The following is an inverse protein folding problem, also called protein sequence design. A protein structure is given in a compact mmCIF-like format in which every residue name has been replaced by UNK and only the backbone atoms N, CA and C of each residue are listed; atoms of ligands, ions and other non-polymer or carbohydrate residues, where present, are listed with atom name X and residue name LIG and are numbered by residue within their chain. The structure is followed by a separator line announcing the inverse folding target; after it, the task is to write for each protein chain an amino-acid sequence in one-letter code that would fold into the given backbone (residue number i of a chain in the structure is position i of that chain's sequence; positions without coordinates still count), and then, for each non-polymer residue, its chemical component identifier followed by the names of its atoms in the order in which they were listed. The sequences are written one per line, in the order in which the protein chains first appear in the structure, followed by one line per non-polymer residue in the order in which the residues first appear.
data_IF_921349591060
#
_entry.id   IF_921349591060
#
_cell.length_a   1.000
_cell.length_b   1.000
_cell.length_c   1.000
_cell.angle_alpha   90.00
_cell.angle_beta   90.00
_cell.angle_gamma   90.00
#
_symmetry.space_group_name_H-M   'P 1'
#
loop_
_entity.id
_entity.type
_entity.pdbx_description
1 polymer ?
#
# COMPACT_ATOMS: atom_id res chain seq x y z
N UNK A 1 -15.58 -8.70 15.93
CA UNK A 1 -14.66 -9.32 16.31
C UNK A 1 -15.06 -10.66 15.24
N UNK A 2 -14.08 -11.26 14.89
CA UNK A 2 -13.99 -12.63 13.57
C UNK A 2 -13.92 -13.29 14.95
N UNK A 3 -15.68 -14.54 15.08
CA UNK A 3 -15.47 -15.80 15.75
C UNK A 3 -14.79 -16.84 15.28
N UNK A 4 -13.71 -17.47 15.61
CA UNK A 4 -13.31 -18.85 15.01
C UNK A 4 -14.72 -19.49 14.34
N UNK A 5 -14.72 -20.03 13.28
CA UNK A 5 -15.69 -21.12 13.07
C UNK A 5 -15.24 -22.46 13.65
N UNK A 6 -16.40 -23.21 14.08
CA UNK A 6 -16.20 -24.92 14.60
C UNK A 6 -15.30 -25.80 13.57
N UNK A 7 -14.59 -25.34 12.95
CA UNK A 7 -14.03 -26.55 11.89
C UNK A 7 -12.94 -25.90 12.00
N UNK A 8 -12.25 -24.30 12.22
CA UNK A 8 -10.85 -24.01 12.44
C UNK A 8 -10.55 -24.24 14.14
N UNK A 9 -11.37 -24.53 15.05
CA UNK A 9 -11.55 -24.65 16.22
C UNK A 9 -10.97 -25.88 16.44
N UNK A 10 -11.90 -27.40 15.63
CA UNK A 10 -11.76 -28.52 15.76
C UNK A 10 -10.13 -28.94 15.04
N UNK A 11 -9.80 -28.14 13.90
CA UNK A 11 -8.36 -28.30 13.26
C UNK A 11 -7.12 -27.85 14.46
N UNK A 12 -7.39 -27.07 14.95
CA UNK A 12 -6.76 -26.72 16.14
C UNK A 12 -6.53 -27.57 16.87
N UNK A 13 -7.51 -28.20 17.43
CA UNK A 13 -7.38 -28.75 18.77
C UNK A 13 -6.57 -30.16 18.63
N UNK A 14 -6.96 -30.90 17.12
CA UNK A 14 -6.47 -31.95 16.66
C UNK A 14 -5.00 -32.43 16.37
N UNK A 15 -4.71 -31.06 16.03
CA UNK A 15 -3.00 -31.31 16.29
C UNK A 15 -2.45 -31.04 17.33
N UNK A 16 -3.21 -30.53 18.68
CA UNK A 16 -2.27 -30.36 19.85
C UNK A 16 -3.19 -31.38 21.01
N UNK A 17 -4.11 -31.87 20.97
CA UNK A 17 -4.92 -32.48 22.12
C UNK A 17 -6.05 -33.97 21.27
N UNK A 18 -5.57 -34.30 22.40
CA UNK A 18 -6.48 -35.63 22.33
C UNK A 18 -7.32 -36.14 23.39
N UNK A 19 -8.31 -37.25 23.37
CA UNK A 19 -9.11 -37.42 24.52
C UNK A 19 -9.03 -38.85 24.42
N UNK A 20 -8.93 -39.37 25.82
CA UNK A 20 -9.34 -41.11 26.15
C UNK A 20 -10.52 -41.33 26.88
N UNK A 21 -11.24 -42.22 27.17
CA UNK A 21 -11.91 -42.74 27.69
C UNK A 21 -11.45 -43.76 29.37
N UNK A 22 -11.49 -43.57 30.21
CA UNK A 22 -11.19 -44.64 31.03
C UNK A 22 -12.32 -45.29 31.86
N UNK A 23 -12.83 -46.64 32.13
CA UNK A 23 -14.39 -47.05 31.90
C UNK A 23 -13.92 -48.08 33.28
N UNK A 24 -14.17 -48.13 33.99
CA UNK A 24 -14.35 -50.14 35.11
C UNK A 24 -14.81 -50.87 34.47
N UNK A 25 -14.03 -52.08 34.38
CA UNK A 25 -14.20 -53.16 33.99
C UNK A 25 -15.44 -53.82 34.04
N UNK A 26 -16.08 -53.85 35.07
CA UNK A 26 -17.12 -53.74 35.04
C UNK A 26 -18.89 -53.43 34.32
N UNK A 27 -18.37 -52.60 33.64
CA UNK A 27 -18.91 -51.21 32.51
C UNK A 27 -18.79 -52.03 31.19
N UNK A 28 -18.03 -52.64 30.91
CA UNK A 28 -17.43 -52.83 29.39
C UNK A 28 -17.37 -54.42 29.31
N UNK A 29 -17.38 -55.03 27.96
CA UNK A 29 -16.87 -56.35 28.02
C UNK A 29 -15.95 -56.42 27.20
N UNK A 30 -15.78 -55.53 25.75
CA UNK A 30 -14.52 -55.45 24.85
C UNK A 30 -14.14 -53.91 24.81
N UNK A 31 -13.54 -53.43 25.81
CA UNK A 31 -13.45 -52.00 24.94
C UNK A 31 -11.92 -51.70 25.55
N UNK A 32 -10.70 -51.66 24.56
CA UNK A 32 -9.76 -51.37 25.01
C UNK A 32 -9.23 -49.59 24.86
N UNK A 33 -8.87 -49.45 26.17
CA UNK A 33 -8.80 -47.92 26.56
C UNK A 33 -8.06 -47.11 25.81
N UNK A 34 -6.66 -47.78 25.52
CA UNK A 34 -5.71 -47.15 25.15
C UNK A 34 -5.20 -47.75 23.92
N UNK A 35 -5.96 -47.76 23.35
CA UNK A 35 -6.23 -47.59 21.32
C UNK A 35 -7.27 -46.79 21.18
N UNK A 36 -8.15 -46.49 21.83
CA UNK A 36 -9.35 -45.72 21.58
C UNK A 36 -8.50 -43.95 21.71
N UNK A 37 -7.90 -43.39 20.58
CA UNK A 37 -8.19 -42.19 21.14
C UNK A 37 -8.87 -41.48 20.12
N UNK A 38 -9.64 -39.94 20.72
CA UNK A 38 -10.77 -39.32 20.01
C UNK A 38 -9.98 -37.94 19.96
N UNK A 39 -10.90 -37.43 19.04
CA UNK A 39 -10.50 -35.57 18.82
C UNK A 39 -11.85 -35.16 19.58
N UNK A 40 -11.90 -33.75 19.73
CA UNK A 40 -12.98 -33.44 20.74
C UNK A 40 -14.35 -32.95 20.13
N UNK A 41 -14.37 -33.05 18.79
CA UNK A 41 -15.59 -33.68 18.25
C UNK A 41 -16.19 -34.98 18.31
N UNK A 42 -15.27 -35.84 18.39
CA UNK A 42 -15.49 -37.20 18.26
C UNK A 42 -16.05 -37.07 19.68
N UNK A 43 -15.46 -37.00 20.88
CA UNK A 43 -15.82 -37.27 22.16
C UNK A 43 -17.05 -36.29 22.40
N UNK A 44 -17.25 -35.10 21.92
CA UNK A 44 -18.71 -34.81 22.16
C UNK A 44 -19.66 -35.41 21.58
N UNK A 45 -19.84 -35.92 20.23
CA UNK A 45 -20.23 -37.10 19.80
C UNK A 45 -20.85 -38.12 20.66
N UNK A 46 -19.53 -38.91 21.26
CA UNK A 46 -20.07 -39.91 21.86
C UNK A 46 -20.86 -39.45 23.35
N UNK A 47 -20.42 -38.24 24.16
CA UNK A 47 -20.80 -38.06 25.42
C UNK A 47 -22.64 -37.80 24.97
N UNK A 48 -22.62 -37.14 23.80
CA UNK A 48 -24.37 -36.79 23.33
C UNK A 48 -25.03 -38.18 23.23
N UNK A 49 -24.53 -39.10 22.42
CA UNK A 49 -24.79 -40.28 22.14
C UNK A 49 -25.26 -41.29 23.56
N UNK A 50 -24.28 -41.21 24.23
CA UNK A 50 -24.36 -42.30 25.40
C UNK A 50 -25.24 -41.41 26.48
N UNK A 51 -26.01 -39.95 26.35
CA UNK A 51 -26.25 -38.87 27.56
C UNK A 51 -27.87 -39.32 27.07
N UNK A 52 -28.14 -39.18 25.46
CA UNK A 52 -29.24 -39.42 25.14
C UNK A 52 -29.97 -40.98 25.25
N UNK A 53 -28.92 -41.97 25.06
CA UNK A 53 -29.24 -43.49 25.05
C UNK A 53 -30.09 -43.30 27.08
N UNK A 54 -28.88 -43.11 28.33
CA UNK A 54 -29.53 -43.22 28.93
C UNK A 54 -30.49 -42.62 29.57
N UNK A 55 -30.44 -40.87 29.38
CA UNK A 55 -31.79 -40.28 29.40
C UNK A 55 -32.76 -41.36 29.53
N UNK A 56 -33.47 -42.17 28.12
CA UNK A 56 -34.57 -42.79 27.88
C UNK A 56 -34.88 -43.68 28.61
N UNK A 57 -33.33 -44.43 28.76
CA UNK A 57 -33.20 -45.92 29.88
C UNK A 57 -33.66 -45.06 31.48
N UNK A 58 -33.34 -43.90 31.52
CA UNK A 58 -33.80 -43.16 33.09
C UNK A 58 -34.95 -43.29 33.64
N UNK A 59 -35.85 -42.78 32.18
CA UNK A 59 -37.59 -42.76 31.77
C UNK A 59 -37.83 -44.36 32.54
N UNK A 60 -37.54 -45.01 32.88
CA UNK A 60 -37.86 -46.63 32.88
C UNK A 60 -37.54 -47.34 33.93
N UNK A 61 -36.40 -47.10 34.08
CA UNK A 61 -35.56 -47.64 35.09
C UNK A 61 -34.05 -46.41 36.15
N UNK A 62 -34.13 -46.46 36.83
CA UNK A 62 -33.49 -45.83 37.83
C UNK A 62 -32.02 -46.57 37.38
N UNK A 63 -30.91 -45.68 37.51
CA UNK A 63 -29.81 -45.69 37.20
C UNK A 63 -28.03 -44.66 37.30
N UNK A 64 -27.50 -44.73 37.59
CA UNK A 64 -26.63 -43.69 37.89
C UNK A 64 -25.67 -43.41 37.19
N UNK A 65 -26.14 -44.18 35.82
CA UNK A 65 -25.85 -43.92 34.26
C UNK A 65 -26.08 -42.71 33.83
N UNK A 66 -27.19 -42.57 34.00
CA UNK A 66 -27.26 -41.03 33.16
C UNK A 66 -26.90 -40.19 33.99
N UNK A 67 -27.26 -40.15 35.72
CA UNK A 67 -26.28 -38.96 36.00
C UNK A 67 -24.79 -38.80 35.73
N UNK A 68 -24.19 -39.73 35.47
CA UNK A 68 -22.61 -39.71 35.29
C UNK A 68 -22.67 -39.48 33.74
N UNK A 69 -23.50 -39.23 32.84
CA UNK A 69 -23.23 -38.88 31.05
C UNK A 69 -23.74 -37.28 31.19
N UNK A 70 -24.93 -36.86 32.05
CA UNK A 70 -25.81 -35.46 32.16
C UNK A 70 -24.48 -34.80 32.50
N UNK A 71 -23.50 -35.17 33.55
CA UNK A 71 -22.05 -34.09 34.09
C UNK A 71 -21.06 -34.08 32.97
N UNK A 72 -20.82 -35.42 32.38
CA UNK A 72 -19.92 -35.38 31.52
C UNK A 72 -20.18 -34.33 29.78
N UNK A 73 -21.31 -34.66 29.66
CA UNK A 73 -22.06 -33.73 28.68
C UNK A 73 -22.14 -31.89 29.38
N UNK A 74 -22.80 -31.94 30.39
CA UNK A 74 -22.83 -30.60 30.43
C UNK A 74 -21.05 -30.08 30.96
N UNK A 75 -20.39 -30.42 30.93
CA UNK A 75 -18.81 -30.37 30.92
C UNK A 75 -18.31 -30.22 29.56
N UNK A 76 -18.81 -30.65 28.55
CA UNK A 76 -18.87 -30.58 27.07
C UNK A 76 -19.18 -29.40 26.12
N UNK A 77 -20.59 -29.32 26.78
CA UNK A 77 -21.29 -27.80 26.34
C UNK A 77 -20.38 -26.70 26.80
N UNK A 78 -20.22 -26.65 28.11
CA UNK A 78 -19.41 -25.36 28.44
C UNK A 78 -18.07 -25.02 28.04
N UNK A 79 -17.31 -26.36 27.81
CA UNK A 79 -16.27 -26.10 26.81
C UNK A 79 -16.62 -25.90 25.55
N UNK A 80 -17.05 -26.52 24.45
CA UNK A 80 -18.04 -25.82 23.20
C UNK A 80 -18.28 -24.48 23.26
N UNK A 81 -19.25 -23.82 24.14
CA UNK A 81 -19.17 -22.07 24.92
C UNK A 81 -18.15 -21.53 24.45
N UNK A 82 -17.07 -22.19 25.50
CA UNK A 82 -15.76 -21.27 25.71
C UNK A 82 -15.07 -21.08 24.68
N UNK A 83 -14.75 -22.19 23.70
CA UNK A 83 -14.36 -22.32 22.54
C UNK A 83 -14.83 -21.44 21.60
N UNK A 84 -16.15 -21.23 21.09
CA UNK A 84 -16.86 -20.44 20.24
C UNK A 84 -16.62 -19.01 20.94
N UNK A 85 -16.48 -18.72 21.90
CA UNK A 85 -16.40 -17.44 22.67
C UNK A 85 -14.67 -16.85 22.88
N UNK A 86 -13.69 -17.91 22.40
CA UNK A 86 -12.09 -17.27 22.56
C UNK A 86 -12.18 -15.86 21.21
N UNK A 87 -11.13 -14.84 22.14
CA UNK A 87 -10.58 -13.90 20.97
C UNK A 87 -9.67 -14.62 20.17
N UNK A 88 -8.32 -15.78 20.87
CA UNK A 88 -7.37 -15.96 20.15
C UNK A 88 -7.27 -17.91 20.53
N UNK A 89 -6.90 -18.82 19.65
CA UNK A 89 -6.51 -19.73 20.15
C UNK A 89 -5.22 -19.91 20.51
N UNK A 90 -5.32 -19.82 21.40
CA UNK A 90 -4.01 -20.49 22.27
C UNK A 90 -4.34 -21.45 23.28
N UNK A 91 -2.96 -22.40 23.09
CA UNK A 91 -3.02 -23.37 23.46
C UNK A 91 -2.70 -23.70 24.96
N UNK A 92 -1.94 -22.60 25.76
CA UNK A 92 -2.33 -22.77 27.33
C UNK A 92 -3.41 -22.02 27.96
N UNK A 93 -3.59 -20.94 27.11
CA UNK A 93 -5.57 -20.96 27.83
C UNK A 93 -6.24 -21.79 27.70
N UNK A 94 -6.44 -23.16 26.32
CA UNK A 94 -7.24 -23.74 26.31
C UNK A 94 -7.05 -25.18 27.27
N UNK A 95 -5.41 -25.57 27.00
CA UNK A 95 -4.82 -26.14 28.25
C UNK A 95 -5.77 -26.06 29.55
N UNK A 96 -5.20 -24.75 30.04
CA UNK A 96 -5.56 -24.55 31.36
C UNK A 96 -7.29 -24.78 31.79
N UNK A 97 -7.81 -24.49 30.66
CA UNK A 97 -9.39 -24.25 30.62
C UNK A 97 -9.71 -26.03 30.52
N UNK A 98 -9.25 -26.49 30.14
CA UNK A 98 -9.72 -27.90 29.38
C UNK A 98 -9.38 -28.69 30.73
N UNK A 99 -8.23 -28.46 31.70
CA UNK A 99 -7.56 -28.96 32.91
C UNK A 99 -8.64 -28.86 34.39
N UNK A 100 -9.37 -27.62 34.45
CA UNK A 100 -10.11 -27.46 35.35
C UNK A 100 -11.72 -27.75 35.69
N UNK A 101 -11.74 -27.64 33.77
CA UNK A 101 -13.40 -27.98 33.62
C UNK A 101 -13.83 -29.19 33.30
N UNK A 102 -12.51 -30.02 32.34
CA UNK A 102 -12.67 -31.69 32.05
C UNK A 102 -12.41 -32.17 32.79
N UNK A 103 -10.86 -32.48 33.09
CA UNK A 103 -10.34 -33.03 33.34
C UNK A 103 -9.03 -32.96 34.04
N UNK A 104 -8.54 -33.06 34.92
CA UNK A 104 -7.05 -32.93 35.71
C UNK A 104 -5.64 -34.47 35.51
N UNK A 105 -6.63 -35.05 34.84
CA UNK A 105 -6.15 -36.16 34.74
C UNK A 105 -5.62 -36.36 33.03
N UNK A 106 -4.47 -36.22 32.95
CA UNK A 106 -3.39 -36.23 31.14
C UNK A 106 -2.55 -36.67 31.26
N UNK A 107 -1.90 -37.02 30.35
CA UNK A 107 -0.64 -37.70 29.89
C UNK A 107 -0.12 -37.00 28.20
N UNK A 108 1.20 -37.40 27.86
CA UNK A 108 1.60 -36.84 26.69
C UNK A 108 2.46 -38.10 25.72
N UNK A 109 2.00 -38.13 24.80
CA UNK A 109 2.18 -38.79 23.78
C UNK A 109 3.97 -38.69 23.34
N UNK A 110 4.02 -39.50 22.73
CA UNK A 110 5.82 -39.30 22.01
C UNK A 110 5.70 -38.22 21.15
N UNK A 111 4.96 -37.90 20.55
CA UNK A 111 5.44 -36.70 19.41
C UNK A 111 4.16 -35.55 20.13
N UNK A 112 4.43 -35.49 21.68
CA UNK A 112 4.31 -33.95 22.46
C UNK A 112 2.56 -33.68 22.39
N UNK A 113 1.70 -34.46 21.94
CA UNK A 113 0.17 -34.25 21.81
C UNK A 113 -0.08 -34.56 23.34
N UNK A 114 -0.97 -33.58 23.73
CA UNK A 114 -1.35 -33.79 25.30
C UNK A 114 -3.11 -34.61 25.13
N UNK A 115 -3.14 -35.38 25.72
CA UNK A 115 -4.52 -36.67 26.16
C UNK A 115 -4.99 -36.65 27.54
N UNK A 116 -6.02 -35.94 27.25
CA UNK A 116 -7.09 -35.61 28.54
C UNK A 116 -7.83 -36.96 28.45
N UNK A 117 -7.57 -37.92 30.31
CA UNK A 117 -8.22 -38.99 30.15
C UNK A 117 -9.40 -38.40 31.07
N UNK A 118 -10.61 -39.16 30.23
CA UNK A 118 -11.92 -38.82 30.98
C UNK A 118 -12.84 -40.53 31.89
N UNK A 119 -12.80 -40.41 32.75
CA UNK A 119 -13.25 -41.17 33.59
C UNK A 119 -14.78 -41.11 33.97
N UNK A 120 -15.37 -42.39 33.88
CA UNK A 120 -16.39 -42.48 33.83
C UNK A 120 -17.26 -43.78 33.56
N UNK A 121 -18.00 -44.31 35.06
CA UNK A 121 -18.45 -45.07 35.49
C UNK A 121 -20.04 -45.30 34.72
N UNK A 122 -20.05 -45.92 33.26
CA UNK A 122 -20.93 -46.38 32.44
C UNK A 122 -20.49 -47.38 31.64
N UNK A 123 -21.39 -48.06 30.83
CA UNK A 123 -21.08 -48.62 29.49
C UNK A 123 -21.15 -47.76 28.46
N UNK A 124 -20.18 -47.79 27.95
CA UNK A 124 -19.69 -46.70 26.56
C UNK A 124 -20.74 -47.32 25.08
N UNK A 125 -21.11 -46.45 24.33
CA UNK A 125 -21.33 -47.04 22.79
C UNK A 125 -20.06 -47.46 21.93
N UNK A 126 -19.28 -46.69 22.32
CA UNK A 126 -17.22 -47.33 21.84
C UNK A 126 -16.84 -48.87 22.73
N UNK A 127 -17.69 -49.33 23.26
CA UNK A 127 -17.49 -50.65 23.41
C UNK A 127 -17.77 -51.57 22.41
N UNK A 128 -17.29 -52.73 21.77
CA UNK A 128 -17.33 -53.47 20.53
C UNK A 128 -18.67 -54.78 20.77
N UNK A 129 -19.06 -54.40 22.17
CA UNK A 129 -20.06 -55.52 22.59
C UNK A 129 -21.15 -54.97 23.20
N UNK A 130 -21.19 -53.55 22.60
CA UNK A 130 -21.99 -52.49 23.83
C UNK A 130 -23.57 -52.79 23.17
N UNK A 131 -23.85 -53.59 22.15
CA UNK A 131 -25.31 -54.07 21.60
C UNK A 131 -25.66 -55.08 22.27
N UNK A 132 -24.62 -56.08 22.92
CA UNK A 132 -25.02 -57.34 24.02
C UNK A 132 -25.70 -56.56 25.43
N UNK A 133 -24.73 -55.38 25.76
CA UNK A 133 -25.27 -54.86 26.92
C UNK A 133 -26.68 -54.00 26.51
N UNK A 134 -27.02 -53.69 25.74
CA UNK A 134 -28.43 -52.24 25.45
C UNK A 134 -29.22 -53.51 25.36
N UNK A 135 -29.06 -54.83 24.68
CA UNK A 135 -30.17 -55.72 24.44
C UNK A 135 -30.68 -56.55 25.49
N UNK A 136 -29.73 -56.53 26.57
CA UNK A 136 -29.65 -57.08 28.29
C UNK A 136 -30.68 -56.16 28.68
N UNK A 137 -30.46 -54.66 28.57
CA UNK A 137 -31.29 -54.01 29.30
C UNK A 137 -32.54 -53.40 28.96
N UNK A 138 -32.60 -53.69 27.82
CA UNK A 138 -34.23 -54.08 27.31
C UNK A 138 -34.74 -54.63 28.01
N UNK A 139 -34.48 -55.94 27.78
CA UNK A 139 -34.99 -57.48 28.13
C UNK A 139 -35.02 -56.99 30.33
N UNK A 140 -34.41 -56.45 30.88
CA UNK A 140 -34.38 -56.25 32.05
C UNK A 140 -35.64 -55.56 32.20
N UNK A 141 -35.65 -54.28 31.76
CA UNK A 141 -36.50 -53.35 32.31
C UNK A 141 -37.86 -53.74 31.57
N UNK A 142 -37.91 -54.92 31.05
CA UNK A 142 -39.37 -55.65 30.90
C UNK A 142 -39.83 -56.95 32.07
N UNK A 143 -38.61 -56.80 32.87
CA UNK A 143 -38.83 -57.57 34.26
C UNK A 143 -39.15 -57.06 35.15
N UNK A 144 -38.14 -56.05 35.64
CA UNK A 144 -38.16 -55.27 36.80
C UNK A 144 -37.37 -54.14 36.30
N UNK A 145 -37.49 -53.10 37.24
CA UNK A 145 -37.03 -51.80 37.30
C UNK A 145 -35.69 -51.70 38.22
N UNK A 146 -35.85 -52.20 39.49
CA UNK A 146 -35.06 -52.50 40.50
C UNK A 146 -33.12 -53.05 40.06
N UNK A 147 -32.77 -52.19 40.54
CA UNK A 147 -31.08 -52.01 40.77
C UNK A 147 -30.66 -52.27 39.09
N UNK A 148 -30.81 -51.91 38.24
CA UNK A 148 -30.06 -51.65 37.10
C UNK A 148 -28.82 -51.66 36.50
N UNK A 149 -28.18 -50.76 37.69
CA UNK A 149 -26.88 -50.95 37.57
C UNK A 149 -26.18 -52.77 38.07
N UNK A 150 -26.59 -52.73 38.98
CA UNK A 150 -25.76 -54.05 39.38
C UNK A 150 -26.21 -55.41 38.32
N UNK A 151 -27.18 -55.14 37.89
CA UNK A 151 -27.71 -56.03 36.70
C UNK A 151 -27.09 -56.07 35.55
N UNK A 152 -26.45 -55.07 35.44
CA UNK A 152 -26.14 -54.91 33.71
C UNK A 152 -24.23 -55.34 34.40
N UNK A 153 -24.06 -54.99 35.29
CA UNK A 153 -22.10 -55.22 36.27
C UNK A 153 -22.73 -56.89 36.19
N UNK A 154 -23.74 -57.25 36.40
CA UNK A 154 -23.66 -58.80 36.90
C UNK A 154 -23.73 -59.24 35.84
N UNK A 155 -24.57 -58.57 33.96
CA UNK A 155 -24.36 -59.46 33.20
C UNK A 155 -23.38 -59.43 32.28
N UNK A 156 -22.84 -58.36 32.77
CA UNK A 156 -20.92 -57.95 31.87
C UNK A 156 -20.09 -58.93 32.41
N UNK A 157 -20.22 -58.83 34.05
CA UNK A 157 -19.33 -60.58 34.46
C UNK A 157 -19.55 -61.47 33.85
N UNK A 158 -21.02 -62.30 33.92
CA UNK A 158 -21.07 -63.29 33.29
C UNK A 158 -20.56 -63.45 31.95
N UNK A 159 -21.21 -62.37 31.11
CA UNK A 159 -20.45 -62.06 29.81
C UNK A 159 -18.62 -62.71 29.40
N UNK A 160 -17.97 -61.95 30.51
CA UNK A 160 -16.82 -63.25 30.60
C UNK A 160 -16.58 -64.29 31.32
N UNK A 161 -17.34 -64.40 32.39
CA UNK A 161 -16.68 -65.78 32.99
C UNK A 161 -18.49 -66.23 32.81
N UNK A 162 -18.86 -67.06 31.63
CA UNK A 162 -19.85 -68.33 31.29
C UNK A 162 -19.83 -69.28 32.94
N UNK A 163 -19.06 -70.01 33.33
CA UNK A 163 -18.72 -70.51 34.57
C UNK A 163 -19.85 -70.43 35.64
N UNK A 164 -19.76 -69.39 35.72
CA UNK A 164 -20.43 -68.34 36.93
C UNK A 164 -22.47 -68.37 36.98
N UNK A 165 -22.64 -68.83 35.84
CA UNK A 165 -23.93 -68.50 35.58
C UNK A 165 -25.08 -69.48 36.34
N UNK A 166 -24.65 -70.72 36.58
CA UNK A 166 -25.27 -71.28 37.51
C UNK A 166 -25.46 -70.42 39.12
N UNK A 167 -24.59 -70.57 39.77
CA UNK A 167 -24.93 -69.70 41.11
C UNK A 167 -25.39 -68.42 40.70
N UNK A 168 -25.16 -67.32 39.42
CA UNK A 168 -26.51 -66.48 39.34
C UNK A 168 -27.82 -66.44 39.56
N UNK A 169 -27.73 -67.57 38.42
CA UNK A 169 -28.95 -68.71 37.86
C UNK A 169 -30.01 -68.69 39.16
N UNK A 170 -29.18 -69.60 39.98
CA UNK A 170 -30.09 -69.78 41.68
C UNK A 170 -30.05 -68.61 42.98
N UNK A 171 -29.87 -67.47 42.35
CA UNK A 171 -29.89 -66.28 42.93
C UNK A 171 -31.21 -66.02 43.66
N UNK A 172 -31.75 -65.35 44.42
CA UNK A 172 -33.08 -64.81 44.91
C UNK A 172 -32.95 -63.29 44.27
N UNK A 173 -31.96 -62.60 44.07
CA UNK A 173 -31.56 -61.00 43.29
C UNK A 173 -31.81 -60.85 42.02
N UNK A 174 -33.46 -60.21 41.54
CA UNK A 174 -33.32 -60.23 40.42
C UNK A 174 -32.08 -59.54 39.43
N UNK A 175 -31.39 -58.72 40.12
CA UNK A 175 -30.21 -58.32 39.03
C UNK A 175 -28.92 -59.11 39.39
N UNK A 176 -29.16 -60.20 39.63
CA UNK A 176 -28.41 -61.55 39.24
C UNK A 176 -29.04 -62.50 38.35
N UNK A 177 -30.39 -63.07 38.88
CA UNK A 177 -30.77 -64.41 38.62
C UNK A 177 -31.48 -63.30 36.45
N UNK A 178 -31.65 -62.24 36.55
CA UNK A 178 -32.20 -62.08 35.20
C UNK A 178 -30.96 -61.98 34.07
N UNK A 179 -29.89 -62.04 34.81
CA UNK A 179 -28.53 -61.48 33.69
C UNK A 179 -28.38 -63.23 33.24
N UNK A 180 -28.05 -63.83 34.19
CA UNK A 180 -27.89 -65.26 34.18
C UNK A 180 -28.89 -66.35 33.34
N UNK A 181 -30.39 -66.03 34.00
CA UNK A 181 -31.68 -66.18 32.91
C UNK A 181 -31.39 -65.61 31.52
N UNK A 182 -31.43 -64.48 30.83
CA UNK A 182 -31.01 -64.01 29.36
C UNK A 182 -30.07 -64.54 28.92
N UNK A 183 -28.52 -65.03 29.73
CA UNK A 183 -27.28 -65.21 28.65
C UNK A 183 -28.05 -66.52 28.01
N UNK A 184 -28.34 -67.68 29.41
CA UNK A 184 -29.20 -68.91 29.05
C UNK A 184 -29.94 -69.52 27.88
N UNK A 185 -31.27 -68.14 28.06
CA UNK A 185 -31.73 -67.95 26.94
C UNK A 185 -30.99 -67.94 25.62
N UNK A 186 -30.25 -67.36 25.18
CA UNK A 186 -29.36 -66.75 24.12
C UNK A 186 -28.85 -67.96 23.73
N UNK A 187 -28.54 -68.67 24.90
CA UNK A 187 -27.29 -69.71 24.51
C UNK A 187 -28.49 -71.05 23.87
N UNK A 188 -29.58 -71.21 24.24
CA UNK A 188 -30.53 -71.96 23.40
C UNK A 188 -31.66 -71.28 22.84
N UNK A 189 -31.76 -69.96 22.02
CA UNK A 189 -32.44 -69.61 21.49
C UNK A 189 -32.56 -69.82 19.92
N UNK A 190 -33.63 -69.95 19.09
CA UNK A 190 -33.61 -70.61 18.02
C UNK A 190 -32.70 -69.26 17.21
N UNK A 191 -32.73 -70.00 15.22
CA UNK A 191 -32.43 -68.51 14.42
C UNK A 191 -32.96 -67.57 14.34
N UNK A 192 -34.55 -67.61 14.46
CA UNK A 192 -35.24 -66.72 14.17
C UNK A 192 -35.57 -65.49 15.28
N UNK A 193 -35.62 -65.65 16.86
CA UNK A 193 -35.03 -65.32 17.73
C UNK A 193 -33.63 -63.55 17.04
N UNK A 194 -33.03 -64.77 16.70
CA UNK A 194 -31.82 -63.83 16.67
C UNK A 194 -31.68 -62.77 15.36
N UNK A 195 -32.90 -63.09 14.68
CA UNK A 195 -33.00 -62.24 12.89
C UNK A 195 -33.65 -60.99 13.65
N UNK A 196 -34.68 -60.99 14.19
CA UNK A 196 -35.48 -59.60 14.60
C UNK A 196 -34.62 -58.81 16.15
N UNK A 197 -33.90 -59.31 16.82
CA UNK A 197 -32.86 -59.01 17.20
C UNK A 197 -31.80 -58.24 16.28
N UNK A 198 -31.73 -58.88 15.56
CA UNK A 198 -30.26 -58.02 14.58
C UNK A 198 -31.32 -56.81 13.68
N UNK A 199 -32.24 -56.91 13.31
CA UNK A 199 -32.82 -55.97 12.46
C UNK A 199 -32.73 -54.81 13.38
N UNK A 200 -33.57 -54.91 14.86
CA UNK A 200 -33.44 -54.10 15.46
C UNK A 200 -32.40 -53.45 16.27
N UNK A 201 -31.16 -54.29 16.68
CA UNK A 201 -30.35 -53.53 17.13
C UNK A 201 -28.91 -53.23 16.20
N UNK A 202 -28.95 -53.47 15.19
CA UNK A 202 -27.83 -53.41 13.66
C UNK A 202 -28.42 -52.68 12.90
N UNK A 203 -29.48 -53.18 12.00
CA UNK A 203 -30.02 -52.09 10.50
C UNK A 203 -30.59 -51.08 11.00
N UNK A 204 -31.40 -50.88 11.99
CA UNK A 204 -32.14 -49.61 12.46
C UNK A 204 -30.92 -48.74 12.78
N UNK A 205 -30.62 -49.17 13.61
CA UNK A 205 -28.90 -47.96 14.57
C UNK A 205 -28.01 -47.65 13.30
N UNK A 206 -27.79 -48.76 12.41
CA UNK A 206 -27.22 -48.46 11.51
C UNK A 206 -27.81 -47.23 10.13
N UNK A 207 -29.06 -47.62 9.66
CA UNK A 207 -29.61 -46.66 8.94
C UNK A 207 -29.85 -45.21 9.46
N UNK A 208 -30.02 -45.41 10.79
CA UNK A 208 -30.15 -43.61 11.63
C UNK A 208 -28.83 -43.20 11.54
N UNK A 209 -27.71 -43.94 11.74
CA UNK A 209 -26.09 -42.98 12.19
C UNK A 209 -25.84 -42.69 10.31
N UNK A 210 -26.32 -43.73 9.19
CA UNK A 210 -25.75 -43.08 8.12
C UNK A 210 -26.96 -42.08 7.58
N UNK A 211 -28.14 -42.04 7.88
CA UNK A 211 -28.70 -40.67 8.05
C UNK A 211 -28.17 -39.30 8.65
N UNK A 212 -27.61 -39.77 9.54
CA UNK A 212 -27.04 -38.59 10.67
C UNK A 212 -25.68 -37.80 9.79
N UNK A 213 -24.81 -39.06 9.39
CA UNK A 213 -23.82 -38.80 8.29
C UNK A 213 -24.17 -37.80 7.15
N UNK A 214 -24.81 -38.15 6.56
CA UNK A 214 -25.20 -37.68 5.38
C UNK A 214 -25.75 -36.61 5.62
N UNK A 215 -26.25 -36.15 6.66
CA UNK A 215 -27.32 -34.55 7.16
C UNK A 215 -25.87 -33.72 7.58
N UNK A 216 -25.26 -34.64 8.45
CA UNK A 216 -23.77 -33.52 8.68
C UNK A 216 -22.88 -33.27 7.54
N UNK A 217 -22.90 -34.25 6.82
CA UNK A 217 -21.91 -33.65 5.15
C UNK A 217 -22.71 -32.62 4.63
N UNK A 218 -23.77 -32.74 4.34
CA UNK A 218 -24.84 -31.55 3.41
C UNK A 218 -24.21 -30.27 4.08
N UNK A 219 -24.45 -30.98 5.86
CA UNK A 219 -24.50 -28.72 6.51
C UNK A 219 -22.93 -28.76 6.50
N UNK A 220 -22.20 -29.28 7.09
CA UNK A 220 -20.51 -28.97 6.30
C UNK A 220 -20.05 -28.34 4.75
N UNK A 221 -21.05 -29.10 3.70
CA UNK A 221 -21.12 -28.70 2.07
C UNK A 221 -21.01 -27.56 2.39
N UNK A 222 -22.56 -26.77 2.83
CA UNK A 222 -22.82 -25.99 2.79
C UNK A 222 -21.88 -24.07 3.58
N UNK A 223 -21.66 -25.10 4.63
CA UNK A 223 -20.38 -23.95 5.06
C UNK A 223 -19.60 -23.96 4.49
N UNK A 224 -19.00 -24.80 3.47
CA UNK A 224 -17.73 -24.04 3.36
C UNK A 224 -18.14 -22.99 1.99
N UNK A 225 -19.04 -24.05 1.29
CA UNK A 225 -19.54 -22.93 -0.28
C UNK A 225 -19.87 -21.75 0.27
N UNK A 226 -20.54 -21.49 1.46
CA UNK A 226 -20.89 -19.80 2.17
C UNK A 226 -19.90 -19.34 2.13
N UNK A 227 -18.88 -20.20 3.02
CA UNK A 227 -17.45 -19.47 3.04
C UNK A 227 -16.33 -18.92 2.39
N UNK A 228 -16.68 -19.87 0.99
CA UNK A 228 -15.53 -19.35 -0.21
C UNK A 228 -16.33 -18.36 -0.95
N UNK A 229 -17.67 -18.84 -0.98
CA UNK A 229 -18.46 -17.39 -1.67
C UNK A 229 -18.81 -16.03 -0.71
N UNK A 230 -18.31 -16.18 0.89
CA UNK A 230 -18.24 -14.49 1.24
C UNK A 230 -16.67 -14.14 1.00
N UNK A 231 -15.53 -15.25 1.17
CA UNK A 231 -14.24 -14.86 1.07
C UNK A 231 -14.10 -14.36 -0.62
N UNK A 232 -14.53 -15.00 -1.82
CA UNK A 232 -14.39 -14.76 -3.04
C UNK A 232 -14.69 -13.15 -3.25
N UNK A 233 -16.26 -12.76 -2.45
CA UNK A 233 -17.04 -11.63 -2.53
C UNK A 233 -15.90 -10.25 -1.94
N UNK A 234 -15.34 -10.73 -0.83
CA UNK A 234 -14.43 -10.01 0.19
C UNK A 234 -13.49 -9.34 -1.28
N UNK A 235 -12.17 -10.36 -1.51
CA UNK A 235 -11.68 -10.61 -2.15
C UNK A 235 -11.67 -9.60 -3.58
N UNK A 236 -12.84 -9.74 -4.36
CA UNK A 236 -13.40 -9.30 -5.59
C UNK A 236 -13.72 -7.84 -5.34
N UNK A 237 -14.00 -7.40 -4.35
CA UNK A 237 -14.82 -6.23 -3.43
C UNK A 237 -12.88 -5.37 -3.24
N UNK A 238 -11.98 -5.85 -2.88
CA UNK A 238 -10.45 -5.23 -2.60
C UNK A 238 -10.10 -5.54 -3.45
N UNK A 239 -10.20 -6.39 -4.42
CA UNK A 239 -9.32 -6.17 -6.28
C UNK A 239 -10.26 -4.58 -6.51
N UNK A 240 -11.25 -4.76 -6.28
CA UNK A 240 -11.98 -3.53 -7.39
C UNK A 240 -11.76 -2.16 -6.91
N UNK A 241 -11.65 -2.13 -5.42
CA UNK A 241 -11.15 -0.91 -4.95
C UNK A 241 -9.68 -0.56 -4.63
N UNK A 242 -8.68 -1.57 -5.07
CA UNK A 242 -7.44 -1.27 -5.65
C UNK A 242 -7.11 -0.87 -7.08
N UNK A 243 -8.39 -1.42 -8.41
CA UNK A 243 -8.54 -0.79 -9.66
C UNK A 243 -8.55 0.79 -9.19
N UNK A 244 -9.81 1.07 -8.49
CA UNK A 244 -10.28 2.28 -8.61
C UNK A 244 -8.89 2.98 -8.32
N UNK A 245 -8.15 3.01 -7.25
CA UNK A 245 -6.91 3.23 -6.37
C UNK A 245 -6.02 3.44 -7.52
N UNK A 246 -5.81 2.09 -8.38
CA UNK A 246 -4.86 2.39 -9.42
C UNK A 246 -4.75 3.41 -10.52
N UNK A 247 -6.35 3.78 -11.33
CA UNK A 247 -7.00 4.28 -11.90
C UNK A 247 -6.65 5.57 -11.22
N UNK A 248 -7.07 6.09 -10.14
CA UNK A 248 -6.88 7.57 -9.85
C UNK A 248 -5.35 7.77 -9.57
N UNK A 249 -4.71 7.17 -8.99
CA UNK A 249 -2.68 7.35 -9.08
C UNK A 249 -2.54 7.01 -10.80
N UNK A 250 -2.78 6.52 -11.41
CA UNK A 250 -2.58 6.90 -13.43
C UNK A 250 -2.89 8.14 -13.76
N UNK A 251 -3.97 8.24 -13.54
CA UNK A 251 -4.75 9.80 -13.55
C UNK A 251 -3.94 11.24 -13.36
N UNK A 252 -3.60 10.28 -11.91
CA UNK A 252 -2.81 11.33 -11.02
C UNK A 252 -1.15 11.71 -11.63
N UNK A 253 -0.61 10.79 -11.75
CA UNK A 253 0.65 10.43 -12.67
C UNK A 253 0.78 11.16 -14.33
N UNK A 254 -0.44 10.82 -14.88
CA UNK A 254 -0.59 11.74 -16.09
C UNK A 254 -0.70 13.37 -16.05
N UNK A 255 -1.65 13.76 -15.26
CA UNK A 255 -1.87 15.55 -14.70
C UNK A 255 -0.44 15.56 -14.46
N UNK A 256 0.50 15.13 -13.70
CA UNK A 256 1.50 15.35 -13.35
C UNK A 256 2.50 15.83 -14.25
N UNK A 257 2.92 14.29 -15.22
CA UNK A 257 3.58 14.52 -16.25
C UNK A 257 2.92 15.66 -17.41
N UNK A 258 2.23 15.81 -17.55
CA UNK A 258 1.71 17.00 -18.42
C UNK A 258 1.92 18.10 -17.64
N UNK A 259 1.85 18.86 -16.24
CA UNK A 259 2.26 19.85 -16.22
C UNK A 259 3.29 20.14 -16.07
N UNK A 260 4.13 18.79 -15.78
CA UNK A 260 6.27 18.55 -15.64
C UNK A 260 6.21 19.32 -17.10
N UNK A 261 6.02 18.59 -18.10
CA UNK A 261 6.24 18.74 -19.66
C UNK A 261 5.73 20.39 -20.10
N UNK A 262 4.58 20.75 -19.79
CA UNK A 262 4.44 22.25 -20.06
C UNK A 262 4.86 23.08 -19.29
N UNK A 263 5.11 22.78 -18.27
CA UNK A 263 6.25 23.80 -17.28
C UNK A 263 7.63 24.10 -17.90
N UNK A 264 8.31 22.48 -18.60
CA UNK A 264 9.55 22.25 -18.70
C UNK A 264 9.97 23.34 -20.21
N UNK A 265 8.52 22.94 -21.08
CA UNK A 265 8.27 23.90 -22.26
C UNK A 265 8.63 25.09 -22.43
N UNK A 266 7.87 25.67 -21.18
CA UNK A 266 7.67 26.96 -20.97
C UNK A 266 9.32 27.86 -20.23
N UNK A 267 9.59 26.76 -19.64
CA UNK A 267 11.01 27.12 -19.32
C UNK A 267 12.26 27.31 -20.22
N UNK A 268 11.99 26.36 -21.07
CA UNK A 268 13.10 25.96 -22.48
C UNK A 268 12.52 27.21 -23.01
N UNK A 269 11.52 27.67 -23.75
CA UNK A 269 11.24 29.00 -24.14
C UNK A 269 11.57 30.12 -23.95
N UNK A 270 11.09 30.43 -22.60
CA UNK A 270 11.90 31.87 -21.67
C UNK A 270 13.19 31.30 -21.82
N UNK A 271 13.89 30.88 -21.35
CA UNK A 271 15.89 30.76 -21.01
C UNK A 271 15.78 31.06 -22.79
N UNK A 272 15.36 30.36 -23.83
CA UNK A 272 16.23 30.66 -25.37
C UNK A 272 15.82 32.01 -25.99
N UNK A 273 14.23 32.83 -25.11
CA UNK A 273 14.55 33.92 -25.19
C UNK A 273 15.41 34.83 -24.46
N UNK A 274 15.85 34.42 -23.39
CA UNK A 274 16.52 35.38 -22.19
C UNK A 274 17.77 35.32 -23.04
N UNK A 275 18.49 33.91 -23.16
CA UNK A 275 19.97 34.07 -24.32
C UNK A 275 20.03 34.84 -25.81
N UNK A 276 18.86 34.70 -26.06
CA UNK A 276 19.04 35.28 -27.56
C UNK A 276 19.01 37.15 -27.68
N UNK A 277 18.63 37.22 -26.37
CA UNK A 277 18.30 38.99 -26.34
C UNK A 277 19.37 39.42 -25.02
N UNK A 278 20.05 38.37 -24.65
CA UNK A 278 20.74 39.01 -23.02
C UNK A 278 22.09 39.54 -24.01
N UNK A 279 22.60 38.44 -24.85
CA UNK A 279 23.70 39.13 -25.71
C UNK A 279 24.08 40.35 -26.66
N UNK A 280 22.75 40.57 -27.55
CA UNK A 280 22.71 41.93 -27.83
C UNK A 280 23.02 43.17 -26.81
N UNK A 281 22.43 43.48 -25.67
CA UNK A 281 22.45 43.90 -24.76
C UNK A 281 23.54 44.58 -24.24
N UNK A 282 24.32 43.07 -24.06
CA UNK A 282 26.17 43.18 -23.59
C UNK A 282 26.81 43.63 -24.37
N UNK A 283 26.24 43.64 -25.40
CA UNK A 283 27.33 44.04 -27.02
C UNK A 283 27.09 45.47 -27.00
N UNK A 284 25.63 45.95 -27.02
CA UNK A 284 25.54 47.69 -26.64
C UNK A 284 26.16 48.10 -25.66
N UNK A 285 25.79 47.60 -24.47
CA UNK A 285 26.64 48.11 -23.40
C UNK A 285 28.11 48.23 -23.58
N UNK A 286 28.53 47.48 -23.72
CA UNK A 286 29.96 47.16 -24.19
C UNK A 286 30.97 48.28 -25.18
N UNK A 287 29.97 48.23 -26.49
CA UNK A 287 30.67 49.31 -27.48
C UNK A 287 29.98 50.78 -26.88
N UNK A 288 29.23 51.21 -26.41
CA UNK A 288 28.56 52.61 -26.00
C UNK A 288 30.05 52.90 -24.72
N UNK A 289 29.95 52.11 -23.74
CA UNK A 289 31.23 52.10 -22.84
C UNK A 289 33.05 52.40 -23.53
N UNK A 290 32.80 51.99 -25.00
CA UNK A 290 34.09 52.15 -25.40
C UNK A 290 34.17 53.11 -26.36
N UNK A 291 32.67 53.56 -27.12
CA UNK A 291 32.61 54.80 -27.42
C UNK A 291 32.92 56.22 -26.29
N UNK A 292 32.49 56.32 -25.33
CA UNK A 292 32.27 57.01 -24.15
C UNK A 292 33.84 57.38 -23.47
N UNK A 293 34.99 56.09 -23.54
CA UNK A 293 36.28 56.24 -23.27
C UNK A 293 36.81 56.98 -24.01
N UNK A 294 36.42 56.79 -25.55
CA UNK A 294 37.06 57.17 -26.97
C UNK A 294 37.03 58.62 -26.86
N UNK A 295 35.24 59.37 -26.77
CA UNK A 295 34.82 60.57 -26.56
C UNK A 295 35.80 61.04 -25.76
N UNK A 296 35.93 60.56 -24.41
CA UNK A 296 37.14 61.31 -23.07
C UNK A 296 38.33 61.69 -23.90
N UNK A 297 39.06 60.53 -24.18
CA UNK A 297 40.39 60.82 -24.94
C UNK A 297 40.26 61.72 -25.87
N UNK A 298 39.47 61.89 -26.91
CA UNK A 298 39.26 62.95 -27.98
C UNK A 298 38.88 64.47 -26.85
N UNK A 299 38.55 64.38 -25.83
CA UNK A 299 38.15 65.54 -24.99
C UNK A 299 39.50 66.36 -24.06
N UNK A 300 40.18 65.05 -23.87
CA UNK A 300 41.50 65.48 -23.76
C UNK A 300 42.54 66.19 -24.72
N UNK A 301 42.22 65.49 -25.80
CA UNK A 301 43.13 65.90 -27.01
C UNK A 301 42.80 67.08 -27.11
N UNK A 302 41.39 67.38 -27.52
CA UNK A 302 41.49 68.77 -27.90
C UNK A 302 41.22 69.94 -26.92
N UNK A 303 41.44 69.87 -25.19
CA UNK A 303 41.77 70.27 -24.36
C UNK A 303 43.33 70.53 -24.34
N UNK A 304 44.49 69.66 -24.42
CA UNK A 304 45.18 69.57 -24.76
C UNK A 304 45.79 70.65 -26.23
N UNK A 305 44.79 70.15 -27.03
CA UNK A 305 45.51 71.50 -28.53
C UNK A 305 44.54 72.93 -28.17
N UNK A 306 43.97 73.25 -27.71
CA UNK A 306 43.39 74.36 -27.15
C UNK A 306 44.66 75.25 -26.49
N UNK A 307 45.31 73.92 -25.21
CA UNK A 307 46.14 74.63 -24.56
C UNK A 307 47.47 75.22 -25.44
N UNK A 308 47.89 74.22 -26.20
CA UNK A 308 49.07 74.21 -27.12
C UNK A 308 49.07 75.48 -28.20
N UNK A 309 47.65 75.41 -29.00
CA UNK A 309 47.51 76.77 -29.43
C UNK A 309 47.37 78.22 -29.19
N UNK A 310 46.49 78.26 -27.92
CA UNK A 310 47.29 79.41 -27.26
C UNK A 310 48.45 79.89 -26.75
N UNK A 311 49.54 78.63 -26.46
CA UNK A 311 50.75 79.01 -26.25
C UNK A 311 51.52 79.38 -27.54
N UNK A 312 51.09 78.41 -29.24
CA UNK A 312 51.39 78.78 -30.14
C UNK A 312 51.78 79.97 -30.70
N UNK A 313 50.08 81.03 -30.37
CA UNK A 313 49.72 81.68 -31.02
C UNK A 313 50.54 83.25 -30.03
N UNK A 314 50.64 83.04 -28.73
CA UNK A 314 51.45 83.83 -27.95
C UNK A 314 52.97 83.97 -28.10
N UNK A 315 53.27 82.86 -28.97
CA UNK A 315 54.90 82.73 -29.49
C UNK A 315 54.72 83.49 -30.82
N UNK A 316 53.85 82.97 -31.61
CA UNK A 316 53.89 84.04 -32.81
C UNK A 316 53.66 85.28 -33.19
N UNK A 317 53.00 85.67 -31.88
CA UNK A 317 53.10 87.24 -31.90
C UNK A 317 54.41 87.63 -31.29
N UNK A 318 55.01 87.35 -30.14
CA UNK A 318 56.50 87.52 -29.99
C UNK A 318 57.40 87.41 -30.91
N UNK A 319 57.52 86.58 -31.74
CA UNK A 319 57.94 86.18 -32.88
C UNK A 319 57.97 86.80 -34.18
N UNK A 320 56.42 87.24 -34.48
CA UNK A 320 56.63 88.80 -35.29
C UNK A 320 56.48 89.81 -35.20
N UNK A 321 56.02 90.09 -33.79
CA UNK A 321 56.68 91.57 -33.11
C UNK A 321 58.20 91.82 -33.15
N UNK A 322 59.22 90.39 -33.08
CA UNK A 322 60.35 90.92 -32.87
C UNK A 322 60.52 91.17 -34.58
N UNK A 323 60.14 90.09 -35.34
CA UNK A 323 60.31 90.09 -36.44
C UNK A 323 59.85 91.65 -37.63
N UNK A 324 58.96 92.04 -37.15
CA UNK A 324 58.60 93.25 -37.59
C UNK A 324 59.53 94.56 -37.25
N UNK A 325 60.63 94.66 -36.13
CA UNK A 325 61.28 95.24 -35.18
C UNK A 325 62.68 95.41 -36.27
N UNK A 326 62.81 93.97 -36.40
CA UNK A 326 64.25 94.63 -37.72
C UNK A 326 64.35 94.25 -39.11
N UNK A 327 63.31 94.15 -39.97
CA UNK A 327 63.25 93.98 -41.56
C UNK A 327 61.47 94.72 -42.04
N UNK A 328 60.72 95.66 -41.96
CA UNK A 328 60.02 96.00 -42.78
C UNK A 328 60.23 97.16 -43.23
N UNK A 329 60.98 96.78 -44.35
CA UNK A 329 60.89 97.74 -45.57
C UNK A 329 61.79 96.57 -46.58
N UNK A 330 60.67 95.99 -47.30
CA UNK A 330 60.86 95.14 -48.77
C UNK A 330 60.07 94.16 -49.07
N UNK A 331 58.82 93.83 -48.52
CA UNK A 331 57.82 93.01 -48.92
C UNK A 331 56.75 93.46 -49.21
N UNK A 332 56.35 94.16 -49.99
CA UNK A 332 54.49 95.09 -49.73
C UNK A 332 53.55 94.19 -49.83
N UNK A 333 53.05 92.57 -50.28
CA UNK A 333 52.25 92.12 -50.65
C UNK A 333 51.52 91.19 -49.62
N UNK A 334 52.22 91.02 -48.61
CA UNK A 334 51.67 90.57 -47.35
C UNK A 334 51.58 91.24 -46.16
N UNK A 335 50.15 91.50 -45.54
CA UNK A 335 49.51 92.79 -44.61
C UNK A 335 50.38 91.88 -43.66
N UNK A 336 50.33 91.97 -42.16
CA UNK A 336 50.57 91.55 -41.11
C UNK A 336 49.55 90.92 -40.74
N UNK A 337 48.15 92.06 -40.43
CA UNK A 337 47.11 91.44 -40.73
C UNK A 337 46.24 90.01 -41.09
N UNK A 338 47.21 89.74 -42.19
CA UNK A 338 46.47 88.94 -43.37
C UNK A 338 47.15 87.70 -42.89
N UNK A 339 48.56 87.61 -41.98
CA UNK A 339 49.19 86.52 -41.63
C UNK A 339 48.69 85.98 -40.62
N UNK A 340 48.07 86.38 -40.20
CA UNK A 340 46.92 86.29 -38.52
C UNK A 340 45.46 85.64 -38.81
N UNK A 341 45.04 86.67 -39.77
CA UNK A 341 43.97 85.99 -39.46
C UNK A 341 43.33 84.47 -40.67
N UNK A 342 44.37 84.52 -41.31
CA UNK A 342 44.75 83.51 -42.34
C UNK A 342 45.09 81.74 -40.96
N UNK A 343 46.04 82.47 -39.91
CA UNK A 343 46.57 81.41 -39.16
C UNK A 343 45.61 81.07 -37.92
N UNK A 344 44.20 82.19 -37.66
CA UNK A 344 43.60 81.66 -36.56
C UNK A 344 42.52 81.27 -37.31
N UNK A 345 42.50 81.46 -38.71
CA UNK A 345 41.31 80.85 -39.75
C UNK A 345 41.58 79.21 -39.23
N UNK A 346 42.73 78.94 -39.99
CA UNK A 346 43.36 77.78 -39.50
C UNK A 346 43.04 76.93 -38.29
N UNK A 347 43.47 77.32 -37.26
CA UNK A 347 43.07 77.10 -35.95
C UNK A 347 41.53 76.75 -35.63
N UNK A 348 40.82 77.83 -36.19
CA UNK A 348 39.32 77.66 -35.75
C UNK A 348 38.70 76.71 -36.77
N UNK A 349 39.12 76.41 -37.88
CA UNK A 349 39.13 75.05 -38.56
C UNK A 349 39.61 73.50 -37.92
N UNK A 350 40.90 73.63 -37.43
CA UNK A 350 41.45 72.33 -36.68
C UNK A 350 40.26 71.75 -35.25
N UNK A 351 39.89 73.08 -34.97
CA UNK A 351 39.06 73.10 -33.24
C UNK A 351 37.72 72.46 -33.61
N UNK A 352 37.24 73.18 -34.81
CA UNK A 352 35.88 72.71 -35.48
C UNK A 352 36.11 71.06 -35.97
N UNK A 353 36.93 70.64 -36.80
CA UNK A 353 37.49 69.12 -36.48
C UNK A 353 37.61 68.83 -35.80
N UNK A 354 37.74 69.03 -34.57
CA UNK A 354 37.95 68.09 -32.92
C UNK A 354 36.72 67.90 -32.86
N UNK A 355 35.75 69.02 -32.42
CA UNK A 355 34.91 69.11 -31.84
C UNK A 355 33.96 68.26 -32.47
N UNK A 356 33.66 68.01 -33.80
CA UNK A 356 32.87 67.30 -34.46
C UNK A 356 33.02 65.77 -34.49
N UNK A 357 34.61 65.48 -34.02
CA UNK A 357 34.92 63.71 -33.53
C UNK A 357 34.24 63.63 -32.28
N UNK A 358 34.78 64.65 -31.44
CA UNK A 358 34.12 64.68 -30.23
C UNK A 358 32.90 64.54 -29.86
N UNK A 359 32.00 65.03 -30.63
CA UNK A 359 30.24 64.73 -30.63
C UNK A 359 30.16 63.84 -31.29
N UNK A 360 30.51 62.98 -32.42
CA UNK A 360 30.27 62.19 -33.10
C UNK A 360 30.49 60.80 -32.24
N UNK A 361 31.32 60.62 -31.55
CA UNK A 361 31.74 59.71 -30.71
C UNK A 361 30.51 59.51 -29.14
N UNK A 362 30.27 60.78 -28.68
CA UNK A 362 29.17 61.10 -28.02
C UNK A 362 27.67 60.61 -28.49
N UNK A 363 27.75 61.24 -29.88
CA UNK A 363 26.52 60.62 -29.95
C UNK A 363 26.21 59.07 -30.75
N UNK A 364 27.48 58.58 -30.69
CA UNK A 364 27.96 56.90 -31.18
C UNK A 364 27.14 56.34 -29.70
N UNK A 365 27.91 56.99 -28.87
CA UNK A 365 27.63 56.41 -27.25
C UNK A 365 26.58 56.41 -26.82
N UNK A 366 25.71 57.55 -26.93
CA UNK A 366 24.34 57.94 -26.39
C UNK A 366 23.15 56.95 -27.08
N UNK A 367 23.28 56.88 -28.43
CA UNK A 367 22.68 56.16 -29.38
C UNK A 367 23.05 54.44 -29.29
N UNK A 368 24.20 54.02 -29.12
CA UNK A 368 24.01 52.73 -28.59
C UNK A 368 23.38 52.60 -27.29
N UNK A 369 23.72 53.26 -26.13
CA UNK A 369 22.78 52.86 -24.86
C UNK A 369 21.02 53.00 -25.02
N UNK A 370 20.79 54.20 -25.80
CA UNK A 370 19.54 53.56 -26.17
C UNK A 370 19.09 52.09 -26.87
N UNK A 371 19.55 51.94 -27.87
CA UNK A 371 19.41 50.46 -28.27
C UNK A 371 19.64 49.93 -27.23
N UNK A 372 20.56 49.54 -26.12
CA UNK A 372 20.97 48.97 -25.14
C UNK A 372 19.07 48.83 -24.40
N UNK A 373 18.92 49.95 -23.43
CA UNK A 373 17.39 50.41 -23.47
C UNK A 373 16.47 49.70 -23.87
N UNK A 374 16.25 50.22 -25.22
CA UNK A 374 15.50 49.71 -26.16
C UNK A 374 14.82 47.62 -26.10
N UNK A 375 16.39 47.56 -25.94
CA UNK A 375 16.56 46.13 -26.07
C UNK A 375 16.36 45.25 -24.55
N UNK A 376 16.55 46.30 -23.51
CA UNK A 376 16.33 45.97 -22.09
C UNK A 376 14.55 46.16 -21.73
N UNK A 377 14.14 47.17 -22.50
CA UNK A 377 12.78 47.16 -22.17
C UNK A 377 11.67 46.09 -23.74
N UNK A 378 12.42 45.64 -24.08
CA UNK A 378 11.55 44.99 -25.63
C UNK A 378 12.17 43.03 -24.44
N UNK A 379 13.39 42.75 -23.51
CA UNK A 379 13.17 41.88 -22.68
C UNK A 379 12.34 41.79 -21.54
N UNK A 380 11.76 42.85 -21.39
CA UNK A 380 10.77 43.45 -19.92
C UNK A 380 9.74 43.26 -20.45
N UNK A 381 9.18 43.69 -21.42
CA UNK A 381 7.81 43.31 -22.55
C UNK A 381 7.60 41.81 -22.58
N UNK A 382 8.63 40.74 -22.81
CA UNK A 382 8.87 39.94 -23.45
C UNK A 382 8.16 38.31 -22.18
N UNK A 383 9.11 39.19 -21.16
CA UNK A 383 9.03 38.42 -19.74
C UNK A 383 7.40 38.60 -19.31
N UNK A 384 6.99 40.05 -19.35
CA UNK A 384 5.80 40.11 -18.52
C UNK A 384 4.36 39.49 -19.59
N UNK A 385 4.87 38.65 -20.85
CA UNK A 385 4.18 37.89 -20.88
C UNK A 385 2.74 38.63 -22.13
N UNK A 386 3.12 40.01 -22.28
CA UNK A 386 2.44 40.80 -23.54
C UNK A 386 2.89 40.32 -24.97
N UNK A 387 1.69 39.64 -25.86
CA UNK A 387 1.92 38.96 -26.96
C UNK A 387 2.21 40.97 -27.72
N UNK A 388 3.35 40.64 -28.04
CA UNK A 388 3.93 42.28 -28.90
C UNK A 388 3.48 41.35 -30.30
N UNK A 389 2.76 42.44 -31.55
CA UNK A 389 2.54 41.91 -32.62
C UNK A 389 3.29 41.87 -33.78
N UNK A 390 3.03 41.43 -34.68
CA UNK A 390 4.80 41.01 -35.32
C UNK A 390 4.69 42.49 -36.17
N UNK A 391 4.17 43.29 -36.36
CA UNK A 391 4.75 44.73 -36.54
C UNK A 391 5.13 45.45 -35.65
N UNK A 392 4.76 45.01 -34.20
CA UNK A 392 5.82 46.02 -33.13
C UNK A 392 6.69 45.15 -32.92
N UNK A 393 6.88 44.14 -33.70
CA UNK A 393 8.12 43.39 -33.29
C UNK A 393 9.09 44.03 -34.58
N UNK A 394 8.94 43.60 -35.83
CA UNK A 394 9.44 44.34 -36.75
C UNK A 394 9.87 45.66 -36.37
N UNK A 395 9.20 47.04 -36.25
CA UNK A 395 9.65 48.15 -35.94
C UNK A 395 10.49 47.66 -34.82
N UNK A 396 10.54 47.14 -33.92
CA UNK A 396 11.98 47.40 -32.40
C UNK A 396 13.29 46.52 -33.35
N UNK A 397 12.89 45.57 -34.22
CA UNK A 397 13.95 45.22 -35.07
C UNK A 397 14.80 46.25 -35.69
N UNK A 398 14.45 46.13 -36.75
CA UNK A 398 14.42 47.42 -37.36
C UNK A 398 15.14 48.87 -36.53
N UNK A 399 14.12 49.62 -35.31
CA UNK A 399 15.46 50.48 -34.60
C UNK A 399 16.46 49.95 -33.99
N UNK A 400 16.47 48.83 -33.67
CA UNK A 400 17.96 48.19 -33.13
C UNK A 400 19.21 48.03 -33.88
N UNK A 401 18.76 47.38 -35.41
CA UNK A 401 19.81 47.04 -36.34
C UNK A 401 20.19 48.39 -37.22
N UNK A 402 18.94 49.35 -36.97
CA UNK A 402 19.32 50.88 -38.35
C UNK A 402 21.01 51.03 -37.94
N UNK A 403 20.89 51.69 -39.47
CA UNK A 403 22.51 52.77 -39.55
C UNK A 403 22.71 53.98 -37.96
N UNK A 404 23.45 53.79 -37.49
CA UNK A 404 23.60 54.96 -36.70
C UNK A 404 24.65 55.92 -37.88
N UNK A 405 23.50 57.65 -37.92
CA UNK A 405 24.11 58.82 -38.08
C UNK A 405 25.79 59.37 -37.11
N UNK A 406 26.65 59.20 -37.66
CA UNK A 406 27.79 59.88 -37.06
C UNK A 406 27.99 61.39 -37.28
N UNK A 407 27.06 62.29 -37.42
CA UNK A 407 27.53 63.52 -37.87
C UNK A 407 28.38 63.85 -38.60
N UNK A 408 29.13 63.09 -38.93
CA UNK A 408 30.15 62.90 -39.70
C UNK A 408 30.56 62.34 -41.18
N UNK A 409 29.20 61.34 -41.13
CA UNK A 409 29.48 60.47 -42.31
C UNK A 409 27.35 60.61 -41.75
N UNK A 410 26.44 60.96 -42.63
CA UNK A 410 25.12 60.78 -43.29
C UNK A 410 24.71 60.23 -44.24
N UNK A 411 24.21 59.01 -43.76
CA UNK A 411 23.74 57.78 -44.14
C UNK A 411 22.28 58.32 -44.76
N UNK A 412 22.06 58.31 -46.32
CA UNK A 412 20.67 57.77 -46.86
C UNK A 412 19.90 56.62 -46.06
N UNK A 413 19.29 56.83 -45.28
CA UNK A 413 18.55 55.64 -44.37
C UNK A 413 17.47 55.16 -45.22
N UNK A 414 17.11 55.63 -46.43
CA UNK A 414 15.96 54.96 -46.93
C UNK A 414 15.59 53.29 -47.62
N UNK A 415 16.72 53.02 -48.48
CA UNK A 415 16.47 51.72 -49.63
C UNK A 415 17.00 51.15 -48.41
N UNK A 416 18.19 50.86 -47.82
CA UNK A 416 18.35 49.52 -47.03
C UNK A 416 17.41 49.07 -46.55
N UNK A 417 16.90 49.89 -45.24
CA UNK A 417 16.37 49.72 -44.14
C UNK A 417 15.05 48.58 -44.85
N UNK A 418 14.34 49.15 -45.52
CA UNK A 418 13.12 48.33 -46.61
C UNK A 418 13.53 47.31 -47.27
N UNK A 419 14.94 46.91 -47.60
CA UNK A 419 15.43 45.64 -47.96
C UNK A 419 15.20 44.50 -47.06
N UNK A 420 16.28 45.38 -45.74
CA UNK A 420 15.99 44.24 -44.21
C UNK A 420 14.99 44.01 -43.78
N UNK A 421 13.81 45.11 -44.25
CA UNK A 421 12.48 44.70 -43.41
C UNK A 421 11.78 43.44 -44.47
N UNK A 422 11.95 43.68 -45.75
CA UNK A 422 11.59 42.56 -46.70
C UNK A 422 12.15 41.19 -46.41
N UNK A 423 13.07 41.21 -46.10
CA UNK A 423 13.88 39.88 -46.01
C UNK A 423 13.04 38.90 -44.63
N UNK A 424 13.22 40.30 -43.83
CA UNK A 424 12.74 39.98 -42.03
C UNK A 424 11.20 39.16 -41.95
N UNK A 425 10.44 40.31 -42.88
CA UNK A 425 8.59 39.96 -42.98
C UNK A 425 9.02 38.50 -43.73
N UNK A 426 9.62 38.26 -44.21
CA UNK A 426 9.23 36.83 -45.09
C UNK A 426 9.60 35.40 -44.43
N UNK A 427 10.90 35.83 -43.85
CA UNK A 427 11.24 34.69 -42.72
C UNK A 427 11.10 34.33 -41.74
N UNK A 428 9.93 35.40 -41.14
CA UNK A 428 9.16 34.97 -39.66
C UNK A 428 7.97 34.64 -39.97
N UNK A 429 8.17 33.25 -40.11
CA UNK A 429 6.60 32.53 -40.46
C UNK A 429 6.00 31.71 -39.15
#
# INVERSE_FOLDING_TARGET
MMSFTSKQISNFLDDKILFRFTINSNNTINFNEREAMFTFDQIEKVIKTNFDYWKIVSEKAPSNYYSNWQIMNNKINGIRKFLSEIDDLNTDTINNYLYYNLSSSRETTEQGKLVYILSIDSPIDKDLEIRKIKSFVSFYIEQTTDNLTEAIRSYIYLSKNISSIGNYFSSSYPYQFYPALYLLRKQFSNIRENIFDFEKNIIYPLTSKLQEISDNSNEQYKEITSFIENRYNDIQQQFDDKAIELKEFQSSINRWQKEKKDKLEHLEETYKNKLSLEAPEQLWNKRATEYIKQARNWTIILIVTVLALIFTSTKLITVIHNYSLDIIKEIPFLSESFVFISVISFFIYIIRILVKIVMSNHHLATEYKQKAALTRFYQSLTYAGTNIDKEERLIIINSLFSRIDTGLIKVDNTNDNEVILAILSKNIK
#
